data_IF_401665950673
#
_entry.id   IF_401665950673
#
_cell.length_a   1.000
_cell.length_b   1.000
_cell.length_c   1.000
_cell.angle_alpha   90.00
_cell.angle_beta   90.00
_cell.angle_gamma   90.00
#
_symmetry.space_group_name_H-M   'P 1'
#
loop_
_entity.id
_entity.type
_entity.pdbx_description
1 polymer ?
#
# COMPACT_ATOMS: atom_id res chain seq x y z
N UNK A 1 -23.76 54.79 43.82
CA UNK A 1 -22.30 54.05 43.07
C UNK A 1 -22.49 51.94 42.89
N UNK A 2 -23.07 51.82 41.97
CA UNK A 2 -23.33 50.77 41.39
C UNK A 2 -22.06 50.47 40.60
N UNK A 3 -21.16 49.99 41.31
CA UNK A 3 -20.11 49.33 40.40
C UNK A 3 -20.92 47.92 39.60
N UNK A 4 -20.60 47.90 38.13
CA UNK A 4 -21.29 47.06 37.14
C UNK A 4 -19.82 46.52 36.87
N UNK A 5 -19.45 45.27 37.29
CA UNK A 5 -18.39 44.50 37.22
C UNK A 5 -19.01 43.65 35.85
N UNK A 6 -18.69 44.08 34.96
CA UNK A 6 -19.11 43.61 33.27
C UNK A 6 -17.32 43.35 32.88
N UNK A 7 -17.12 42.07 33.24
CA UNK A 7 -15.98 41.32 32.73
C UNK A 7 -16.49 41.30 31.13
N UNK A 8 -15.49 41.60 30.54
CA UNK A 8 -15.83 41.85 29.17
C UNK A 8 -15.08 40.36 28.69
N UNK A 9 -15.84 39.90 27.84
CA UNK A 9 -15.68 38.25 27.28
C UNK A 9 -14.53 38.29 26.45
N UNK A 10 -13.26 37.69 26.21
CA UNK A 10 -12.11 37.95 25.83
C UNK A 10 -12.91 37.77 23.95
N UNK A 11 -12.54 38.54 23.34
CA UNK A 11 -12.92 37.85 21.90
C UNK A 11 -11.83 37.32 21.54
N UNK A 12 -11.32 35.67 21.94
CA UNK A 12 -10.14 34.78 22.13
C UNK A 12 -11.13 34.22 20.46
N UNK A 13 -11.33 34.43 19.33
CA UNK A 13 -10.92 34.65 17.88
C UNK A 13 -9.33 34.76 18.47
N UNK A 14 -9.04 33.27 18.54
CA UNK A 14 -7.04 33.03 18.46
C UNK A 14 -6.77 33.76 17.67
N UNK A 15 -5.44 34.15 18.30
CA UNK A 15 -4.64 35.35 17.47
C UNK A 15 -3.62 34.46 16.33
N UNK A 16 -3.84 32.93 16.29
CA UNK A 16 -3.70 31.74 14.77
C UNK A 16 -3.98 33.21 13.84
N UNK A 17 -3.01 33.74 13.52
CA UNK A 17 -2.42 34.20 11.73
C UNK A 17 -1.88 32.61 10.72
N UNK A 18 -3.22 32.78 10.29
CA UNK A 18 -2.89 31.45 9.53
C UNK A 18 -2.28 31.98 7.93
N UNK A 19 -2.34 33.26 8.08
CA UNK A 19 -1.68 33.83 6.45
C UNK A 19 0.02 34.15 6.66
N UNK A 20 0.78 33.55 7.35
CA UNK A 20 2.49 33.50 7.61
C UNK A 20 2.58 32.61 6.40
N UNK A 21 4.01 32.32 5.80
CA UNK A 21 4.34 31.38 4.53
C UNK A 21 5.24 31.14 4.97
N UNK A 22 5.62 29.80 5.42
CA UNK A 22 6.71 29.01 6.02
C UNK A 22 7.65 28.50 4.66
N UNK A 23 8.21 29.10 4.19
CA UNK A 23 9.42 27.96 3.18
C UNK A 23 9.93 26.95 3.84
N UNK A 24 9.74 25.54 3.81
CA UNK A 24 10.40 24.56 4.12
C UNK A 24 11.02 23.95 2.93
N UNK A 25 11.99 22.73 3.16
CA UNK A 25 12.58 21.70 2.27
C UNK A 25 11.46 21.75 1.55
N UNK A 26 11.85 21.11 0.53
CA UNK A 26 10.67 20.41 -0.85
C UNK A 26 11.82 19.80 -1.72
N UNK A 27 10.98 18.42 -2.16
CA UNK A 27 11.50 17.96 -3.38
C UNK A 27 10.30 17.96 -4.61
N UNK A 28 10.36 18.05 -5.61
CA UNK A 28 9.62 18.12 -6.72
C UNK A 28 10.13 16.54 -7.95
N UNK A 29 8.84 15.89 -7.44
CA UNK A 29 9.17 14.07 -8.96
C UNK A 29 8.74 15.00 -10.33
N UNK A 30 9.22 14.61 -11.26
CA UNK A 30 8.70 14.81 -12.74
C UNK A 30 7.39 13.74 -12.42
N UNK A 31 7.18 13.22 -11.87
CA UNK A 31 5.66 12.15 -11.94
C UNK A 31 4.74 12.04 -10.74
N UNK A 32 3.82 12.04 -10.54
CA UNK A 32 2.73 11.98 -9.34
C UNK A 32 3.59 10.84 -8.59
N UNK A 33 3.63 11.28 -7.20
CA UNK A 33 3.67 10.20 -6.44
C UNK A 33 2.86 9.26 -5.87
N UNK A 34 3.20 8.41 -5.73
CA UNK A 34 2.31 7.07 -4.94
C UNK A 34 2.11 6.87 -3.44
N UNK A 35 3.56 6.24 -3.23
CA UNK A 35 4.27 5.90 -1.60
C UNK A 35 5.21 6.32 -1.97
N UNK A 36 5.64 6.68 -0.37
CA UNK A 36 6.83 6.83 0.39
C UNK A 36 7.28 5.89 1.91
N UNK A 37 8.57 5.83 1.89
CA UNK A 37 8.82 4.87 3.03
C UNK A 37 10.28 4.81 3.84
N UNK A 38 10.41 5.60 5.04
CA UNK A 38 12.03 6.13 5.91
C UNK A 38 12.86 4.67 5.90
N UNK A 39 13.87 4.69 5.31
CA UNK A 39 14.82 3.97 6.07
C UNK A 39 16.01 4.08 6.59
N UNK A 40 16.78 4.53 7.44
CA UNK A 40 18.36 4.87 8.53
C UNK A 40 18.33 6.11 7.53
N UNK A 41 16.80 7.28 7.84
CA UNK A 41 16.98 8.66 7.20
C UNK A 41 16.90 8.80 6.01
N UNK A 42 16.66 7.74 5.01
CA UNK A 42 16.58 7.93 3.88
C UNK A 42 14.89 7.95 3.56
N UNK A 43 14.73 8.89 2.71
CA UNK A 43 13.19 8.64 2.47
C UNK A 43 13.26 8.48 0.99
N UNK A 44 12.02 7.52 0.78
CA UNK A 44 12.60 6.37 -0.08
C UNK A 44 10.63 6.86 -1.40
N UNK A 45 10.53 7.40 -2.39
CA UNK A 45 9.89 7.75 -2.99
C UNK A 45 8.96 7.22 -4.19
N UNK A 46 8.22 6.02 -3.87
CA UNK A 46 7.50 5.71 -5.01
C UNK A 46 6.87 6.74 -5.99
N UNK A 47 6.93 7.04 -6.69
CA UNK A 47 5.86 7.63 -8.21
C UNK A 47 6.03 6.93 -9.84
N UNK A 48 4.93 7.31 -9.89
CA UNK A 48 4.74 6.50 -11.86
C UNK A 48 6.15 6.37 -12.59
N UNK A 49 6.39 5.42 -12.50
CA UNK A 49 7.66 5.07 -13.30
C UNK A 49 8.50 5.35 -12.67
N UNK A 50 8.97 5.63 -11.28
CA UNK A 50 10.45 6.12 -10.89
C UNK A 50 9.99 5.65 -9.39
N UNK A 51 11.28 5.24 -9.06
CA UNK A 51 11.76 5.63 -7.76
C UNK A 51 12.89 6.28 -7.19
N UNK A 52 12.78 7.42 -6.40
CA UNK A 52 13.20 7.92 -5.52
C UNK A 52 14.28 7.58 -4.43
N UNK A 53 15.48 8.45 -4.38
CA UNK A 53 15.63 8.34 -2.97
C UNK A 53 16.04 9.28 -3.00
N UNK A 54 15.94 9.93 -1.56
CA UNK A 54 16.23 11.72 -0.77
C UNK A 54 17.16 11.28 0.23
N UNK A 55 17.77 12.35 0.55
CA UNK A 55 18.06 12.73 2.03
C UNK A 55 17.07 12.98 2.79
N UNK A 56 17.06 13.38 4.13
CA UNK A 56 16.68 13.80 4.92
C UNK A 56 15.97 15.34 5.11
N UNK A 57 16.81 15.84 4.24
CA UNK A 57 17.06 17.56 3.49
C UNK A 57 15.73 17.74 2.32
N UNK A 58 15.60 16.32 2.16
CA UNK A 58 15.05 16.37 0.71
C UNK A 58 15.48 16.47 -0.56
N UNK A 59 17.02 16.30 -0.15
CA UNK A 59 17.90 16.48 -1.62
C UNK A 59 17.96 14.77 -2.40
N UNK A 60 17.36 15.11 -3.99
CA UNK A 60 18.08 13.57 -4.78
C UNK A 60 19.28 12.83 -4.53
N UNK A 61 18.97 11.29 -4.01
CA UNK A 61 20.42 11.04 -3.85
C UNK A 61 20.61 10.28 -5.51
N UNK A 62 19.70 9.31 -5.86
CA UNK A 62 19.63 8.27 -6.17
C UNK A 62 17.76 8.41 -7.33
N UNK A 63 18.23 7.89 -8.28
CA UNK A 63 16.47 7.68 -8.81
C UNK A 63 16.72 6.14 -9.52
N UNK A 64 15.21 5.28 -9.39
CA UNK A 64 15.42 4.15 -10.06
C UNK A 64 14.99 3.88 -11.47
N UNK A 65 14.64 3.85 -12.75
CA UNK A 65 13.60 3.86 -13.57
C UNK A 65 12.81 2.25 -13.78
N UNK A 66 11.58 3.06 -13.13
CA UNK A 66 10.56 1.23 -13.02
C UNK A 66 9.46 1.55 -14.29
N UNK A 67 9.49 1.99 -14.92
CA UNK A 67 8.82 2.19 -16.58
C UNK A 67 8.98 3.40 -17.20
N UNK A 68 7.93 3.95 -17.83
CA UNK A 68 7.29 2.76 -18.67
C UNK A 68 7.80 1.41 -19.36
N UNK A 69 7.09 0.58 -19.00
CA UNK A 69 7.76 -1.00 -19.35
C UNK A 69 6.88 -1.46 -20.70
N UNK A 70 7.88 -1.83 -21.71
CA UNK A 70 7.14 -3.17 -22.46
C UNK A 70 6.70 -4.66 -22.08
N UNK A 71 5.87 -5.00 -22.72
CA UNK A 71 5.66 -6.15 -22.57
C UNK A 71 6.43 -7.56 -22.19
N UNK A 72 7.61 -7.52 -22.70
CA UNK A 72 9.25 -8.07 -22.35
C UNK A 72 10.08 -7.58 -21.27
N UNK A 73 9.91 -6.13 -20.71
CA UNK A 73 10.35 -5.73 -19.57
C UNK A 73 9.81 -6.02 -17.98
N UNK A 74 8.58 -6.48 -18.15
CA UNK A 74 7.49 -6.57 -16.83
C UNK A 74 8.17 -8.67 -16.26
N UNK A 75 8.10 -8.61 -15.09
CA UNK A 75 8.54 -9.61 -14.44
C UNK A 75 7.09 -10.63 -14.92
N UNK A 76 7.55 -11.44 -15.49
CA UNK A 76 7.45 -12.64 -16.05
C UNK A 76 7.14 -12.82 -17.61
N UNK A 77 6.47 -13.79 -18.38
CA UNK A 77 6.08 -13.50 -19.51
C UNK A 77 4.84 -13.26 -19.78
N UNK A 78 4.63 -12.50 -20.59
CA UNK A 78 3.12 -12.13 -20.89
C UNK A 78 2.82 -12.19 -22.81
N UNK A 79 1.76 -12.65 -22.69
CA UNK A 79 1.69 -13.23 -24.08
C UNK A 79 1.49 -12.73 -24.86
N UNK A 80 1.85 -12.32 -25.78
CA UNK A 80 1.91 -11.09 -26.93
C UNK A 80 0.73 -10.70 -27.42
N UNK A 81 -0.10 -9.66 -27.29
CA UNK A 81 -0.92 -9.44 -27.62
C UNK A 81 -0.77 -8.33 -29.06
N UNK A 82 -0.98 -9.01 -29.95
CA UNK A 82 -1.48 -8.68 -31.50
C UNK A 82 0.27 -7.68 -31.44
N UNK A 83 1.15 -7.78 -31.64
CA UNK A 83 2.04 -6.59 -32.93
C UNK A 83 2.48 -5.60 -32.12
N UNK A 84 1.81 -4.73 -31.56
CA UNK A 84 1.86 -3.43 -31.07
C UNK A 84 2.54 -3.23 -29.90
N UNK A 85 4.04 -2.93 -29.71
CA UNK A 85 4.85 -2.24 -29.14
C UNK A 85 4.16 -1.31 -28.11
N UNK A 86 3.53 -1.90 -27.02
CA UNK A 86 2.65 -0.70 -26.01
C UNK A 86 3.15 -0.66 -24.81
N UNK A 87 3.64 0.42 -24.43
CA UNK A 87 4.42 0.53 -23.23
C UNK A 87 3.11 0.91 -22.30
N UNK A 88 3.41 0.08 -20.99
CA UNK A 88 2.28 0.50 -19.86
C UNK A 88 3.12 1.10 -18.71
N UNK A 89 2.47 2.33 -18.19
CA UNK A 89 2.78 3.19 -17.01
C UNK A 89 2.89 2.10 -16.09
N UNK A 90 4.10 2.16 -15.05
CA UNK A 90 4.28 1.27 -13.66
C UNK A 90 3.69 2.10 -12.80
N UNK A 91 2.51 2.25 -11.77
CA UNK A 91 2.08 2.77 -10.76
C UNK A 91 2.58 2.14 -9.54
N UNK A 92 3.29 2.77 -8.91
CA UNK A 92 3.67 1.98 -7.52
C UNK A 92 2.33 1.98 -6.41
N UNK A 93 2.15 0.71 -6.18
CA UNK A 93 1.31 0.48 -5.62
C UNK A 93 1.64 0.28 -4.11
N UNK A 94 2.84 -0.73 -3.82
CA UNK A 94 3.23 -0.67 -2.57
C UNK A 94 4.47 -0.42 -2.51
N UNK A 95 5.45 0.48 -2.05
CA UNK A 95 6.76 0.44 -1.48
C UNK A 95 6.90 -0.26 0.47
N UNK A 96 7.69 -0.91 0.57
CA UNK A 96 8.23 -1.76 1.90
C UNK A 96 9.77 -1.79 1.79
N UNK A 97 9.69 -1.69 3.37
CA UNK A 97 11.36 -1.51 3.47
C UNK A 97 11.38 -2.18 4.63
N UNK A 98 12.19 -3.95 4.49
CA UNK A 98 12.45 -4.92 5.17
C UNK A 98 13.83 -5.04 5.44
N UNK A 99 14.23 -5.85 6.65
CA UNK A 99 15.18 -5.55 7.42
C UNK A 99 15.72 -6.48 8.21
N UNK A 100 15.05 -7.59 8.21
CA UNK A 100 15.47 -9.06 8.82
C UNK A 100 16.33 -10.48 8.11
N UNK A 101 16.73 -9.97 6.71
CA UNK A 101 17.60 -10.58 6.00
C UNK A 101 18.73 -9.60 5.94
N UNK A 102 18.66 -8.98 5.14
CA UNK A 102 19.01 -7.68 4.37
C UNK A 102 18.37 -6.30 4.51
N UNK A 103 18.85 -5.76 4.27
CA UNK A 103 18.49 -4.03 4.13
C UNK A 103 17.69 -4.25 2.74
N UNK A 104 16.42 -4.38 2.81
CA UNK A 104 15.89 -4.00 1.52
C UNK A 104 14.64 -3.52 1.78
N UNK A 105 13.95 -2.52 -0.03
CA UNK A 105 13.21 -2.10 -0.26
C UNK A 105 12.73 -2.97 -1.41
N UNK A 106 11.24 -3.36 -1.13
CA UNK A 106 10.32 -3.82 -1.93
C UNK A 106 9.69 -2.70 -2.65
N UNK A 107 9.40 -2.78 -3.69
CA UNK A 107 8.86 -1.85 -5.29
C UNK A 107 7.50 -3.38 -5.63
N UNK A 108 6.33 -2.92 -5.64
CA UNK A 108 4.97 -3.63 -6.25
C UNK A 108 4.27 -2.68 -7.45
N UNK A 109 4.61 -2.65 -8.45
CA UNK A 109 4.40 -1.87 -9.66
C UNK A 109 2.47 -2.75 -10.22
N UNK A 110 2.39 -1.58 -10.93
CA UNK A 110 0.73 -1.99 -11.84
C UNK A 110 1.43 -2.60 -13.15
N UNK A 111 2.38 -2.41 -13.61
CA UNK A 111 2.95 -3.39 -14.66
C UNK A 111 3.53 -4.63 -14.89
N UNK A 112 3.88 -4.93 -13.48
CA UNK A 112 4.93 -6.27 -13.34
C UNK A 112 3.99 -7.47 -12.61
N UNK A 113 2.38 -7.27 -13.43
CA UNK A 113 1.66 -7.90 -12.84
C UNK A 113 0.96 -8.79 -11.77
N UNK A 114 1.20 -7.33 -10.51
CA UNK A 114 0.92 -7.65 -9.01
C UNK A 114 2.47 -8.37 -8.76
N UNK A 115 3.66 -8.56 -9.32
CA UNK A 115 4.83 -9.23 -8.87
C UNK A 115 5.66 -8.06 -8.64
N UNK A 116 6.17 -8.11 -7.11
CA UNK A 116 7.28 -7.04 -6.35
C UNK A 116 9.08 -7.42 -7.04
N UNK A 117 9.62 -6.21 -7.36
CA UNK A 117 10.86 -6.14 -7.21
C UNK A 117 11.41 -5.87 -5.87
N UNK A 118 12.63 -6.66 -6.11
CA UNK A 118 13.62 -6.34 -4.42
C UNK A 118 14.71 -5.56 -5.11
N UNK A 119 14.90 -4.62 -4.19
CA UNK A 119 16.38 -3.77 -4.13
C UNK A 119 17.15 -4.05 -3.14
N UNK A 120 18.27 -4.37 -3.29
CA UNK A 120 18.93 -4.40 -2.11
C UNK A 120 19.54 -2.82 -2.07
N UNK A 121 19.44 -2.64 -0.37
CA UNK A 121 20.18 -1.32 -0.23
C UNK A 121 21.18 -1.51 0.33
N UNK A 122 22.50 -0.96 -0.18
CA UNK A 122 24.11 -1.41 0.03
C UNK A 122 23.90 -0.05 1.30
N UNK A 123 24.81 -0.54 2.35
CA UNK A 123 25.17 0.88 3.83
C UNK A 123 26.12 0.78 3.19
N UNK A 124 27.46 0.35 2.34
CA UNK A 124 28.73 0.84 2.38
C UNK A 124 29.05 1.62 1.13
N UNK A 125 28.38 2.14 0.20
CA UNK A 125 28.35 3.00 -1.05
C UNK A 125 27.84 4.14 -0.61
N UNK A 126 28.77 5.08 -0.57
CA UNK A 126 28.52 7.12 -0.16
C UNK A 126 27.28 7.30 -1.13
N UNK A 127 26.80 6.89 -2.28
CA UNK A 127 25.94 7.04 -3.04
C UNK A 127 24.69 6.05 -2.87
N UNK A 128 23.46 6.11 -1.72
CA UNK A 128 22.69 4.85 -1.28
C UNK A 128 21.91 4.83 -2.91
N UNK A 129 22.25 3.76 -3.91
CA UNK A 129 21.78 3.84 -4.80
C UNK A 129 20.70 2.37 -4.92
N UNK A 130 19.78 2.89 -5.30
CA UNK A 130 18.37 2.01 -5.89
C UNK A 130 18.38 1.17 -6.46
N UNK A 131 19.17 1.54 -7.36
CA UNK A 131 19.28 0.68 -8.70
C UNK A 131 20.36 -0.48 -8.88
N UNK A 132 21.29 -0.94 -8.08
CA UNK A 132 22.41 -1.97 -8.28
C UNK A 132 22.19 -3.41 -7.88
N UNK A 133 21.03 -3.72 -7.13
CA UNK A 133 20.66 -4.75 -7.42
C UNK A 133 19.18 -5.27 -6.81
N UNK A 134 18.75 -5.36 -8.55
CA UNK A 134 17.37 -5.14 -8.45
C UNK A 134 16.50 -6.36 -9.14
N UNK A 135 16.00 -7.28 -8.62
CA UNK A 135 15.29 -8.51 -9.23
C UNK A 135 13.72 -8.37 -9.21
N UNK A 136 13.15 -9.56 -9.67
CA UNK A 136 11.31 -10.05 -9.92
C UNK A 136 11.88 -10.35 -8.67
N UNK A 137 10.81 -10.74 -7.74
CA UNK A 137 11.01 -11.65 -6.23
C UNK A 137 9.75 -12.33 -6.43
N UNK A 138 9.97 -13.33 -7.43
CA UNK A 138 9.38 -14.43 -7.62
C UNK A 138 10.40 -15.63 -8.27
N UNK A 139 10.26 -16.62 -7.97
CA UNK A 139 11.14 -17.76 -8.24
C UNK A 139 11.61 -18.30 -8.96
N UNK A 140 12.80 -18.43 -10.15
CA UNK A 140 12.31 -18.55 -11.47
C UNK A 140 11.77 -17.67 -12.60
N UNK A 141 11.15 -16.37 -12.00
CA UNK A 141 10.54 -15.54 -13.04
C UNK A 141 11.57 -14.25 -13.32
N UNK A 142 11.69 -14.06 -14.40
CA UNK A 142 12.55 -12.27 -14.47
C UNK A 142 11.91 -11.89 -15.67
N UNK A 143 12.19 -10.11 -16.40
CA UNK A 143 11.96 -9.74 -16.95
C UNK A 143 11.42 -10.51 -18.30
N UNK A 144 10.18 -10.24 -18.90
CA UNK A 144 10.17 -11.19 -20.10
C UNK A 144 10.27 -12.96 -20.09
N UNK A 145 10.14 -13.59 -18.96
CA UNK A 145 10.49 -14.65 -18.63
C UNK A 145 10.10 -15.70 -17.17
N UNK A 146 9.80 -16.54 -17.72
CA UNK A 146 8.59 -17.67 -16.58
C UNK A 146 7.54 -16.96 -16.14
N UNK A 147 6.52 -17.57 -15.18
CA UNK A 147 5.02 -17.85 -15.02
C UNK A 147 5.43 -17.66 -13.92
N UNK A 148 5.04 -16.40 -13.28
CA UNK A 148 4.37 -16.08 -11.57
C UNK A 148 3.29 -17.06 -10.77
N UNK A 149 3.62 -17.77 -10.34
CA UNK A 149 3.16 -18.40 -9.50
C UNK A 149 1.78 -17.82 -8.46
N UNK A 150 0.50 -18.28 -8.04
CA UNK A 150 -0.22 -17.73 -6.82
C UNK A 150 0.19 -16.90 -6.11
N UNK A 151 1.62 -17.22 -5.38
CA UNK A 151 2.06 -16.81 -3.97
C UNK A 151 3.40 -15.42 -4.69
N UNK A 152 3.71 -15.41 -5.60
CA UNK A 152 4.16 -14.11 -6.34
C UNK A 152 3.31 -13.32 -6.51
N UNK A 153 2.21 -13.18 -6.99
CA UNK A 153 1.16 -12.27 -7.64
C UNK A 153 0.75 -11.06 -6.36
N UNK A 154 1.26 -10.53 -5.56
CA UNK A 154 1.00 -9.10 -4.23
C UNK A 154 -0.15 -8.72 -4.45
N UNK A 155 0.41 -7.72 -5.15
CA UNK A 155 -1.04 -6.46 -5.49
C UNK A 155 -1.84 -6.49 -6.81
N UNK A 156 -2.37 -5.90 -6.36
CA UNK A 156 -3.66 -5.75 -7.20
C UNK A 156 -3.30 -4.52 -8.12
N UNK A 157 -3.77 -3.75 -9.47
CA UNK A 157 -3.81 -2.75 -10.19
C UNK A 157 -5.24 -1.84 -9.50
N UNK A 158 -5.65 -2.02 -8.89
CA UNK A 158 -7.14 -1.48 -8.18
C UNK A 158 -6.48 -0.89 -6.57
N UNK A 159 -5.14 -0.95 -6.60
CA UNK A 159 -5.21 -0.40 -4.72
C UNK A 159 -4.74 -2.21 -3.85
N UNK A 160 -3.73 -1.64 -3.14
CA UNK A 160 -3.31 -2.80 -2.12
C UNK A 160 -2.69 -2.42 -0.83
N UNK A 161 -3.08 -2.89 -0.22
CA UNK A 161 -2.05 -2.75 1.58
C UNK A 161 -1.25 -3.74 1.90
N UNK A 162 -0.35 -3.33 1.92
CA UNK A 162 1.12 -4.61 2.53
C UNK A 162 1.34 -4.17 3.55
N UNK A 163 1.61 -5.07 4.64
CA UNK A 163 1.96 -5.02 5.75
C UNK A 163 3.19 -6.10 5.94
N UNK A 164 4.86 -6.14 6.15
CA UNK A 164 5.54 -6.76 6.76
C UNK A 164 5.17 -6.92 8.41
N UNK A 165 5.30 -7.99 8.94
CA UNK A 165 5.66 -8.00 10.27
C UNK A 165 6.93 -9.40 10.44
N UNK A 166 7.40 -9.13 10.83
CA UNK A 166 8.72 -9.75 11.63
C UNK A 166 8.23 -10.91 12.40
N UNK A 167 8.12 -11.92 12.83
CA UNK A 167 8.47 -12.88 13.61
C UNK A 167 9.70 -13.77 13.82
N UNK A 168 9.51 -15.02 13.32
CA UNK A 168 10.22 -16.05 13.20
C UNK A 168 10.60 -16.21 11.68
N UNK A 169 9.83 -15.33 11.19
CA UNK A 169 10.35 -15.27 9.52
C UNK A 169 9.27 -14.13 9.19
N UNK A 170 9.96 -13.28 8.65
CA UNK A 170 9.35 -12.12 7.65
C UNK A 170 7.45 -12.54 6.84
N UNK A 171 6.62 -11.99 7.60
CA UNK A 171 4.97 -12.23 6.82
C UNK A 171 4.76 -10.85 6.22
N UNK A 172 4.13 -10.89 4.74
CA UNK A 172 3.38 -9.98 4.48
C UNK A 172 2.15 -10.44 4.48
N UNK A 173 1.20 -9.37 5.52
CA UNK A 173 -0.40 -9.53 5.36
C UNK A 173 -0.91 -8.75 4.20
N UNK A 174 -1.36 -9.18 3.34
CA UNK A 174 -1.81 -8.11 2.07
C UNK A 174 -3.48 -8.31 1.86
N UNK A 175 -3.87 -7.00 1.56
CA UNK A 175 -5.43 -6.47 1.18
C UNK A 175 -5.31 -6.02 0.14
N UNK A 176 -5.98 -6.77 -1.06
CA UNK A 176 -6.48 -6.08 -2.23
C UNK A 176 -7.55 -5.50 -2.68
N UNK A 177 -7.58 -4.43 -3.00
CA UNK A 177 -8.67 -3.55 -3.07
C UNK A 177 -9.73 -4.46 -4.36
N UNK A 178 -10.98 -4.15 -4.59
CA UNK A 178 -12.01 -4.46 -5.63
C UNK A 178 -12.66 -3.09 -5.71
N UNK A 179 -11.79 -2.76 -6.90
CA UNK A 179 -12.93 -1.76 -7.42
C UNK A 179 -13.90 -2.08 -8.55
N UNK A 180 -14.94 -1.66 -8.30
CA UNK A 180 -15.64 -2.13 -10.01
C UNK A 180 -15.26 -0.85 -11.42
N UNK A 181 -15.73 -1.64 -12.43
CA UNK A 181 -14.89 -1.38 -13.12
C UNK A 181 -13.77 -0.61 -13.81
N UNK A 182 -12.73 -1.11 -12.45
CA UNK A 182 -11.20 -1.51 -12.85
C UNK A 182 -11.23 -2.33 -14.09
N UNK A 183 -10.14 -1.68 -14.67
CA UNK A 183 -9.68 -2.90 -16.10
C UNK A 183 -9.47 -4.63 -15.08
N UNK A 184 -10.77 -5.23 -15.72
CA UNK A 184 -10.04 -6.51 -14.88
C UNK A 184 -8.70 -7.53 -15.67
N UNK A 185 -7.96 -7.89 -15.12
CA UNK A 185 -6.96 -8.80 -15.86
C UNK A 185 -7.87 -9.70 -16.97
N UNK A 186 -7.22 -10.19 -17.84
CA UNK A 186 -7.53 -11.69 -18.89
C UNK A 186 -7.78 -12.78 -17.79
N UNK A 187 -8.88 -13.72 -18.10
CA UNK A 187 -9.45 -14.99 -17.53
C UNK A 187 -8.22 -15.76 -16.72
N UNK A 188 -7.19 -15.53 -17.83
CA UNK A 188 -5.76 -16.60 -17.56
C UNK A 188 -4.90 -16.36 -17.07
N UNK A 189 -4.81 -15.33 -16.54
CA UNK A 189 -3.57 -14.57 -15.50
C UNK A 189 -4.13 -14.93 -14.05
N UNK A 190 -3.03 -14.84 -13.11
CA UNK A 190 -3.22 -15.39 -11.66
C UNK A 190 -3.12 -13.84 -11.37
N UNK A 191 -4.57 -14.13 -10.20
CA UNK A 191 -5.24 -12.77 -9.66
C UNK A 191 -4.75 -12.83 -8.15
N UNK A 192 -4.68 -11.70 -7.75
CA UNK A 192 -3.64 -11.52 -6.47
C UNK A 192 -5.32 -11.66 -5.39
N UNK A 193 -5.33 -12.52 -4.22
CA UNK A 193 -6.33 -12.98 -3.28
C UNK A 193 -6.69 -11.74 -2.75
N UNK A 194 -7.95 -11.54 -2.54
CA UNK A 194 -8.65 -10.38 -1.57
C UNK A 194 -7.80 -10.15 -0.42
N UNK A 195 -7.89 -10.92 0.58
CA UNK A 195 -6.74 -11.21 2.03
C UNK A 195 -5.67 -11.90 1.86
N UNK A 196 -4.74 -12.03 2.21
CA UNK A 196 -3.62 -13.24 1.98
C UNK A 196 -2.68 -13.09 3.10
N UNK A 197 -2.11 -13.75 3.57
CA UNK A 197 -0.85 -14.31 4.81
C UNK A 197 0.04 -15.01 3.84
N UNK A 198 1.24 -14.40 3.15
CA UNK A 198 2.12 -14.81 2.92
C UNK A 198 3.63 -14.67 3.30
N UNK A 199 4.47 -15.77 3.20
CA UNK A 199 5.67 -16.26 3.80
C UNK A 199 6.69 -15.97 3.02
N UNK A 200 7.87 -14.86 3.51
CA UNK A 200 8.75 -14.96 2.55
C UNK A 200 9.74 -15.99 2.69
N UNK A 201 10.26 -16.54 1.46
CA UNK A 201 10.96 -17.55 1.51
C UNK A 201 12.27 -17.22 2.12
N UNK A 202 13.10 -18.32 2.48
CA UNK A 202 14.56 -17.72 3.45
C UNK A 202 15.86 -17.57 2.37
N UNK A 203 15.13 -17.87 0.64
CA UNK A 203 16.06 -17.65 0.05
C UNK A 203 15.94 -16.58 -0.48
N UNK A 204 15.10 -15.48 -0.09
CA UNK A 204 14.72 -14.17 -1.02
C UNK A 204 14.53 -14.10 -2.34
N UNK A 205 13.91 -14.99 -2.48
CA UNK A 205 13.33 -15.34 -3.97
C UNK A 205 11.84 -15.39 -4.20
N UNK A 206 11.28 -15.01 -3.66
CA UNK A 206 9.55 -15.40 -3.46
C UNK A 206 8.70 -15.58 -2.08
N UNK A 207 7.77 -15.56 -2.27
CA UNK A 207 6.74 -16.14 -1.41
C UNK A 207 6.05 -17.23 -1.16
N UNK A 208 5.57 -17.46 -0.11
CA UNK A 208 4.92 -19.12 0.49
C UNK A 208 3.93 -18.78 0.96
N UNK A 209 2.49 -19.02 0.22
CA UNK A 209 0.95 -19.78 0.83
C UNK A 209 1.17 -21.15 1.61
N UNK A 210 1.15 -20.50 3.17
CA UNK A 210 1.23 -22.46 3.79
C UNK A 210 0.18 -22.98 3.51
N UNK A 211 -0.90 -23.02 3.04
CA UNK A 211 -2.60 -23.89 2.40
C UNK A 211 -3.51 -22.53 2.01
N UNK A 212 -4.52 -23.70 1.52
CA UNK A 212 -5.63 -22.82 1.22
C UNK A 212 -5.85 -21.30 2.11
N UNK A 213 -6.11 -21.77 3.30
CA UNK A 213 -6.67 -21.10 4.33
C UNK A 213 -5.54 -19.71 4.81
N UNK A 214 -4.43 -19.46 3.56
CA UNK A 214 -3.57 -18.37 3.95
C UNK A 214 -4.18 -17.34 3.16
N UNK A 215 -5.06 -17.60 2.49
CA UNK A 215 -5.94 -16.47 1.51
C UNK A 215 -7.62 -16.19 1.44
N UNK A 216 -8.08 -15.32 1.68
CA UNK A 216 -9.69 -15.17 1.49
C UNK A 216 -9.72 -14.40 0.20
N UNK A 217 -10.56 -14.94 -0.68
CA UNK A 217 -11.12 -14.07 -1.68
C UNK A 217 -12.78 -13.62 -1.61
N UNK A 218 -13.11 -12.60 -2.37
CA UNK A 218 -14.36 -12.63 -2.88
C UNK A 218 -15.18 -13.90 -3.32
N UNK A 219 -15.94 -14.10 -2.95
CA UNK A 219 -16.82 -15.00 -4.14
C UNK A 219 -17.09 -14.63 -5.33
N UNK A 220 -16.56 -15.66 -6.36
CA UNK A 220 -17.09 -15.26 -7.76
C UNK A 220 -18.17 -14.80 -8.52
N UNK A 221 -19.27 -14.18 -7.68
CA UNK A 221 -19.94 -13.49 -8.15
C UNK A 221 -20.11 -11.57 -7.86
N UNK A 222 -19.00 -11.87 -6.64
CA UNK A 222 -18.67 -10.52 -6.38
C UNK A 222 -17.64 -9.78 -6.79
N UNK A 223 -16.74 -10.58 -7.22
CA UNK A 223 -15.22 -10.37 -7.90
C UNK A 223 -15.68 -9.34 -9.36
N UNK A 224 -15.42 -7.88 -9.85
CA UNK A 224 -15.60 -7.01 -10.65
C UNK A 224 -16.93 -6.41 -10.18
N UNK A 225 -17.38 -6.92 -9.05
CA UNK A 225 -18.86 -6.09 -9.65
C UNK A 225 -19.33 -5.52 -7.66
N UNK A 226 -18.39 -6.19 -6.57
CA UNK A 226 -18.39 -4.71 -5.32
C UNK A 226 -17.03 -4.09 -5.03
N UNK A 227 -17.75 -3.04 -4.49
CA UNK A 227 -16.68 -2.60 -3.74
C UNK A 227 -15.96 -2.38 -2.34
N UNK A 228 -14.71 -2.84 -2.61
CA UNK A 228 -13.99 -3.12 -1.23
C UNK A 228 -12.36 -2.41 -1.65
N UNK A 229 -12.80 -1.61 -0.98
CA UNK A 229 -11.21 -0.97 -0.68
C UNK A 229 -10.87 -0.98 0.42
N UNK A 230 -8.95 -1.61 0.56
CA UNK A 230 -8.25 -1.19 1.55
C UNK A 230 -7.64 0.07 1.99
N UNK A 231 -7.82 0.28 3.24
CA UNK A 231 -7.38 1.86 3.44
C UNK A 231 -6.37 2.29 3.62
N UNK A 232 -6.28 1.44 4.75
CA UNK A 232 -4.80 1.36 5.41
C UNK A 232 -4.41 -0.15 5.89
N UNK A 233 -3.30 -0.42 6.53
CA UNK A 233 -2.90 -1.17 7.08
C UNK A 233 -1.84 -1.19 8.51
N UNK A 234 -1.82 -1.87 9.54
CA UNK A 234 -1.15 -1.31 10.36
C UNK A 234 -1.04 -2.55 11.71
N UNK A 235 0.02 -2.76 12.17
CA UNK A 235 0.73 -3.46 13.03
C UNK A 235 0.24 -3.14 14.73
N UNK A 236 0.19 -3.83 15.62
CA UNK A 236 -0.19 -3.47 17.24
C UNK A 236 -0.33 -4.50 17.74
N UNK A 237 0.12 -4.82 19.06
CA UNK A 237 0.19 -5.61 19.68
C UNK A 237 0.79 -6.89 19.29
N UNK A 238 -0.30 -8.08 19.38
CA UNK A 238 -0.27 -9.51 18.67
C UNK A 238 -1.13 -9.82 17.37
N UNK A 239 -1.58 -8.16 16.63
CA UNK A 239 -2.52 -8.44 16.06
C UNK A 239 -2.18 -7.30 14.82
N UNK A 240 -2.35 -7.98 13.03
CA UNK A 240 -2.67 -6.87 12.54
C UNK A 240 -3.80 -6.29 12.02
N UNK A 241 -4.02 -5.35 11.91
CA UNK A 241 -5.21 -4.45 11.16
C UNK A 241 -5.00 -3.86 10.05
N UNK A 242 -6.61 -4.02 9.27
CA UNK A 242 -6.56 -3.80 8.01
C UNK A 242 -7.84 -2.51 8.17
N UNK A 243 -7.89 -1.70 7.54
CA UNK A 243 -9.00 -0.78 7.47
C UNK A 243 -9.80 -0.64 6.35
N UNK A 244 -10.95 -0.96 6.27
CA UNK A 244 -11.65 -1.21 4.92
C UNK A 244 -12.52 -0.22 4.61
N UNK A 245 -13.28 0.09 3.79
CA UNK A 245 -14.62 0.80 3.27
C UNK A 245 -15.06 -0.24 2.35
N UNK A 246 -15.94 -0.49 2.49
CA UNK A 246 -17.03 -2.26 1.57
C UNK A 246 -18.85 -1.09 2.21
N UNK A 247 -19.46 -2.08 1.25
CA UNK A 247 -20.87 -1.81 1.40
C UNK A 247 -21.52 -2.68 2.50
N UNK A 248 -22.39 -1.37 3.30
CA UNK A 248 -23.36 -2.25 4.57
C UNK A 248 -23.66 -3.85 4.02
N UNK A 249 -24.16 -3.82 3.53
CA UNK A 249 -24.61 -5.77 2.85
C UNK A 249 -24.66 -5.68 1.38
N UNK A 250 -24.30 -6.60 0.90
CA UNK A 250 -24.44 -7.41 -0.83
C UNK A 250 -25.56 -6.53 -1.85
N UNK A 251 -26.60 -6.14 -1.25
CA UNK A 251 -27.76 -5.55 -2.05
C UNK A 251 -27.54 -4.18 -1.03
N UNK A 252 -27.12 -3.16 -0.68
CA UNK A 252 -27.17 -1.98 0.11
C UNK A 252 -26.37 -1.07 -0.92
N UNK A 253 -26.74 0.40 -1.46
CA UNK A 253 -25.99 1.28 -2.05
C UNK A 253 -25.17 2.03 -0.86
N UNK A 254 -25.47 1.54 0.53
CA UNK A 254 -24.64 2.88 1.39
C UNK A 254 -23.29 1.87 1.74
N UNK A 255 -22.16 2.38 1.82
CA UNK A 255 -20.87 2.32 2.48
C UNK A 255 -20.37 2.79 3.84
N UNK A 256 -19.63 1.50 4.63
CA UNK A 256 -19.40 2.03 5.87
C UNK A 256 -17.85 1.43 5.83
N UNK A 257 -17.43 1.75 7.41
CA UNK A 257 -15.77 2.07 7.32
C UNK A 257 -15.85 0.67 8.22
N UNK A 258 -15.31 -0.64 7.75
CA UNK A 258 -14.91 -1.28 8.93
C UNK A 258 -13.47 -1.50 9.38
N UNK A 259 -13.08 -2.39 10.62
CA UNK A 259 -11.73 -2.63 10.93
C UNK A 259 -11.40 -4.09 10.75
N UNK A 260 -10.63 -4.41 10.31
CA UNK A 260 -10.51 -6.05 9.90
C UNK A 260 -9.32 -6.30 11.11
N UNK A 261 -9.32 -7.77 11.60
CA UNK A 261 -8.34 -8.25 12.63
C UNK A 261 -7.49 -9.37 12.69
N UNK A 262 -6.73 -9.93 12.33
CA UNK A 262 -5.71 -11.11 12.31
C UNK A 262 -4.64 -11.29 13.80
N UNK A 263 -4.39 -12.55 14.21
CA UNK A 263 -2.98 -12.34 14.92
C UNK A 263 -1.93 -12.41 14.13
N UNK A 264 -0.84 -11.69 14.44
CA UNK A 264 0.16 -11.67 13.55
C UNK A 264 1.04 -12.55 13.10
N UNK A 265 1.27 -13.95 14.54
CA UNK A 265 1.57 -14.97 14.34
C UNK A 265 1.48 -16.41 13.70
N UNK A 266 -0.07 -15.50 13.32
CA UNK A 266 -0.57 -16.77 12.35
C UNK A 266 -0.39 -17.18 10.80
N UNK A 267 0.23 -17.86 10.64
CA UNK A 267 0.89 -18.09 8.93
C UNK A 267 -0.22 -18.61 7.87
N UNK A 268 -1.48 -18.31 8.63
CA UNK A 268 -2.94 -19.10 8.19
C UNK A 268 -4.13 -17.42 8.85
N UNK A 269 -5.25 -17.16 7.41
CA UNK A 269 -6.33 -16.50 8.38
C UNK A 269 -6.88 -17.46 9.18
N UNK A 270 -6.60 -17.41 10.41
CA UNK A 270 -7.32 -17.93 11.37
C UNK A 270 -8.00 -16.51 12.27
N UNK A 271 -9.22 -16.78 13.03
CA UNK A 271 -9.88 -15.82 13.67
C UNK A 271 -10.15 -14.61 13.44
N UNK A 272 -9.79 -14.35 11.55
CA UNK A 272 -10.46 -13.82 11.31
C UNK A 272 -11.67 -12.33 11.85
N UNK A 273 -11.76 -11.53 12.34
CA UNK A 273 -12.80 -11.05 12.47
C UNK A 273 -13.15 -8.88 11.52
N UNK A 274 -14.43 -9.04 11.40
CA UNK A 274 -14.69 -7.27 11.16
C UNK A 274 -15.58 -7.08 11.76
N UNK A 275 -15.20 -5.26 12.07
CA UNK A 275 -15.97 -4.57 12.91
C UNK A 275 -16.24 -3.45 12.55
N UNK A 276 -17.52 -3.33 12.04
CA UNK A 276 -18.08 -1.86 11.56
C UNK A 276 -17.25 -0.61 12.62
N UNK A 277 -16.89 0.19 11.91
CA UNK A 277 -16.76 2.03 13.01
C UNK A 277 -17.88 2.47 12.30
N UNK A 278 -18.25 3.09 13.08
CA UNK A 278 -19.00 5.02 13.04
C UNK A 278 -17.86 5.66 13.69
N UNK A 279 -18.00 6.86 13.11
CA UNK A 279 -17.61 8.40 13.65
C UNK A 279 -18.86 9.05 13.07
N UNK A 280 -19.62 9.19 14.38
CA UNK A 280 -20.47 10.26 14.67
C UNK A 280 -20.04 11.79 15.16
N UNK A 281 -20.78 12.76 14.43
CA UNK A 281 -20.67 14.44 15.30
C UNK A 281 -21.95 14.49 16.07
N UNK A 282 -22.06 15.22 17.10
CA UNK A 282 -22.69 15.59 17.69
C UNK A 282 -22.71 16.77 18.66
N UNK A 283 -23.69 17.91 17.31
CA UNK A 283 -23.98 19.35 17.86
C UNK A 283 -24.36 19.71 19.33
N UNK A 284 -23.99 19.98 19.63
CA UNK A 284 -24.64 20.18 21.36
C UNK A 284 -25.64 21.69 21.04
N UNK A 285 -26.79 21.35 20.62
CA UNK A 285 -28.11 22.02 20.87
C UNK A 285 -27.64 23.08 21.98
N UNK A 286 -26.78 24.21 22.32
CA UNK A 286 -27.25 25.30 23.50
C UNK A 286 -29.07 25.22 23.59
N UNK A 287 -29.64 24.98 24.85
CA UNK A 287 -30.48 25.33 24.79
C UNK A 287 -30.87 26.69 25.19
N UNK A 288 -31.98 27.13 24.47
CA UNK A 288 -32.49 28.73 24.17
C UNK A 288 -32.93 28.62 25.88
N UNK A 289 -32.61 29.66 27.02
CA UNK A 289 -33.48 29.77 28.10
C UNK A 289 -34.79 30.21 27.86
N UNK A 290 -35.42 29.54 28.41
CA UNK A 290 -37.12 29.86 28.70
C UNK A 290 -36.69 31.48 28.98
N UNK A 291 -38.09 31.74 28.25
CA UNK A 291 -38.39 33.07 28.55
C UNK A 291 -39.60 32.89 30.05
#
# INVERSE_FOLDING_TARGET
>A
PSLQDQCDKSSETSKLNLSVTYKLPTFTSDFPIQNMVTQDGIIYVGAVNRIYALAPNLTKLSEYHTGPLLANETCGQTLPRNGRSTRFDNHNIALLVENFYDKELFSCGSADHGVCRRHVLNNDNFLKTVDEDVSCFADKVSPGQGQPVDSDVVVSPSGSQVLNVESNFVTFFVGNSEIPWAETPSSNAARPHTISVRRMKTSQNGFFLFSNTSHMDLIPSLKGSYYLRYVHSFHSGPFTYFLTVQRVSRDSKAYHTRIVRMCSSDHMIRRYVEMPLECISTDKRRRRSSD
#
